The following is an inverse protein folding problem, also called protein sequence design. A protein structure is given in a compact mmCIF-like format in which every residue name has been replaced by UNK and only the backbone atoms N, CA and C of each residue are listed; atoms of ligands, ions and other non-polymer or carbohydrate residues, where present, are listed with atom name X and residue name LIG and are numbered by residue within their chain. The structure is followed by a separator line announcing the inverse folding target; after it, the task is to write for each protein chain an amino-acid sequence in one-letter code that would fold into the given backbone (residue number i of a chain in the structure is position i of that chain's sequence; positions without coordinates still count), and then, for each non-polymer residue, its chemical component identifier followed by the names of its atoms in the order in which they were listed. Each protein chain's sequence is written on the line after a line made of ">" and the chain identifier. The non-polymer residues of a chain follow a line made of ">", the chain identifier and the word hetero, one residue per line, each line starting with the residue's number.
data_IF_168966366940
#
_entry.id   IF_168966366940
#
_cell.length_a   1.000
_cell.length_b   1.000
_cell.length_c   1.000
_cell.angle_alpha   90.00
_cell.angle_beta   90.00
_cell.angle_gamma   90.00
#
_symmetry.space_group_name_H-M   'P 1'
#
loop_
_entity.id
_entity.type
_entity.pdbx_description
1 polymer ?
#
# COMPACT_ATOMS: atom_id res chain seq x y z
N UNK A 1 -14.44 17.00 18.77
CA UNK A 1 -14.51 16.83 16.98
C UNK A 1 -14.43 15.24 16.86
N UNK A 2 -15.31 15.46 16.04
CA UNK A 2 -15.46 14.35 15.16
C UNK A 2 -15.23 13.89 14.25
N UNK A 3 -14.52 12.99 14.14
CA UNK A 3 -13.51 11.92 12.57
C UNK A 3 -14.10 11.00 11.95
N UNK A 4 -14.10 11.10 10.57
CA UNK A 4 -14.48 9.46 10.05
C UNK A 4 -13.24 9.12 9.37
N UNK A 5 -12.73 8.08 9.52
CA UNK A 5 -11.58 7.26 8.75
C UNK A 5 -11.82 6.29 7.72
N UNK A 6 -11.78 6.67 6.54
CA UNK A 6 -12.72 5.78 5.27
C UNK A 6 -11.15 4.83 5.05
N UNK A 7 -11.12 3.49 5.10
CA UNK A 7 -10.44 2.18 5.43
C UNK A 7 -9.98 2.06 6.78
N UNK A 8 -10.00 0.37 7.08
CA UNK A 8 -9.60 -0.02 8.20
C UNK A 8 -8.15 -1.07 8.13
N UNK A 9 -7.56 -0.57 6.73
CA UNK A 9 -5.89 -1.29 6.39
C UNK A 9 -5.07 -0.37 7.77
N UNK A 10 -4.03 -1.06 7.56
CA UNK A 10 -2.59 -0.45 8.36
C UNK A 10 -2.25 1.17 8.73
N UNK A 11 -2.67 1.63 7.65
CA UNK A 11 -2.93 3.67 7.82
C UNK A 11 -4.26 3.66 8.63
N UNK A 12 -5.44 3.26 8.07
CA UNK A 12 -6.58 3.77 8.47
C UNK A 12 -6.69 3.55 10.10
N UNK A 13 -6.15 2.46 10.24
CA UNK A 13 -6.35 1.96 11.59
C UNK A 13 -5.41 2.23 12.77
N UNK A 14 -3.92 3.18 12.39
CA UNK A 14 -3.02 3.74 13.25
C UNK A 14 -3.57 5.14 12.99
N UNK A 15 -3.70 5.70 11.90
CA UNK A 15 -4.42 7.21 12.24
C UNK A 15 -5.51 6.90 12.68
N UNK A 16 -6.80 6.48 12.82
CA UNK A 16 -7.60 6.27 13.86
C UNK A 16 -7.14 6.13 15.48
N UNK A 17 -6.17 5.15 16.06
CA UNK A 17 -5.84 5.05 16.97
C UNK A 17 -4.94 6.45 17.16
N UNK A 18 -4.04 7.06 16.56
CA UNK A 18 -3.47 8.61 17.24
C UNK A 18 -4.50 9.68 17.43
N UNK A 19 -5.52 9.58 16.96
CA UNK A 19 -6.58 10.70 16.63
C UNK A 19 -7.61 10.40 18.12
N UNK A 20 -7.48 9.21 18.22
CA UNK A 20 -8.34 9.25 19.33
C UNK A 20 -7.51 9.35 20.12
N UNK A 21 -6.72 8.77 20.26
CA UNK A 21 -5.02 9.45 22.00
C UNK A 21 -5.17 10.95 21.96
N UNK A 22 -5.85 11.61 21.25
CA UNK A 22 -5.50 12.91 20.96
C UNK A 22 -6.73 13.47 21.63
N UNK A 23 -7.54 12.71 21.84
CA UNK A 23 -9.02 13.26 22.67
C UNK A 23 -10.35 13.30 21.36
N UNK A 24 -9.98 13.33 20.03
CA UNK A 24 -11.23 13.03 18.64
C UNK A 24 -12.41 11.76 18.76
N UNK A 25 -13.29 12.31 18.94
CA UNK A 25 -13.99 10.91 18.32
C UNK A 25 -13.78 10.31 16.99
N UNK A 26 -13.90 8.69 16.75
CA UNK A 26 -13.23 8.72 15.46
C UNK A 26 -14.16 7.15 15.27
N UNK A 27 -15.00 7.64 13.79
CA UNK A 27 -15.83 5.92 13.45
C UNK A 27 -14.81 6.28 12.40
N UNK A 28 -14.47 4.94 12.33
CA UNK A 28 -13.44 3.88 11.04
C UNK A 28 -14.70 2.70 10.14
N UNK A 29 -14.68 3.57 8.45
CA UNK A 29 -15.76 2.90 7.93
C UNK A 29 -15.10 2.02 7.37
N UNK A 30 -15.22 0.55 6.86
CA UNK A 30 -14.36 -0.08 5.61
C UNK A 30 -14.81 -0.66 5.09
N UNK A 31 -15.52 -0.70 4.00
CA UNK A 31 -16.35 -1.72 3.05
C UNK A 31 -16.00 -3.35 3.10
N UNK A 32 -15.10 -3.52 3.98
CA UNK A 32 -14.90 -5.07 4.28
C UNK A 32 -15.69 -5.59 5.41
N UNK A 33 -15.80 -6.49 5.52
CA UNK A 33 -15.94 -7.27 6.63
C UNK A 33 -15.33 -6.98 8.04
N UNK A 34 -14.52 -6.87 7.74
CA UNK A 34 -13.35 -6.97 8.75
C UNK A 34 -11.60 -6.04 8.72
N UNK A 35 -11.53 -5.46 9.62
CA UNK A 35 -10.04 -5.23 9.41
C UNK A 35 -8.88 -5.64 8.72
N UNK A 36 -7.56 -5.34 8.21
CA UNK A 36 -7.30 -5.55 7.22
C UNK A 36 -7.58 -6.41 5.98
N UNK A 37 -8.33 -6.67 5.40
CA UNK A 37 -9.12 -7.97 4.99
C UNK A 37 -8.29 -7.64 3.23
N UNK A 38 -7.06 -6.66 2.90
CA UNK A 38 -7.13 -6.44 2.12
C UNK A 38 -5.90 -6.86 1.57
N UNK A 39 -4.89 -5.31 0.91
CA UNK A 39 -3.26 -5.46 0.91
C UNK A 39 -2.84 -5.73 2.45
N UNK A 40 -3.42 -5.27 3.44
CA UNK A 40 -2.63 -5.06 4.78
C UNK A 40 -2.69 -6.67 5.71
N UNK A 41 -3.50 -7.48 4.74
CA UNK A 41 -4.39 -8.81 4.76
C UNK A 41 -2.86 -9.75 5.27
N UNK A 42 -1.88 -9.79 4.21
CA UNK A 42 -0.98 -10.84 4.44
C UNK A 42 0.34 -9.89 3.71
N UNK A 43 0.69 -8.52 4.17
CA UNK A 43 1.65 -7.66 3.34
C UNK A 43 3.01 -8.93 4.48
N UNK A 44 4.14 -8.81 3.64
CA UNK A 44 5.23 -9.10 3.99
C UNK A 44 6.41 -8.95 5.28
N UNK A 45 5.10 -7.55 6.07
CA UNK A 45 5.99 -7.00 7.04
C UNK A 45 7.52 -6.52 6.96
N UNK A 46 8.02 -6.18 5.88
CA UNK A 46 9.12 -5.37 4.95
C UNK A 46 8.70 -3.76 5.42
N UNK A 47 9.37 -3.43 6.07
CA UNK A 47 10.06 -2.04 6.46
C UNK A 47 11.18 -1.95 5.90
N UNK A 48 10.84 -0.35 5.00
CA UNK A 48 11.61 -0.22 4.03
C UNK A 48 12.19 1.11 4.20
N UNK A 49 12.87 1.48 4.76
CA UNK A 49 13.24 3.22 5.43
C UNK A 49 13.46 4.01 4.05
N UNK A 50 14.19 3.53 3.40
CA UNK A 50 14.88 4.29 2.34
C UNK A 50 14.25 4.22 0.90
N UNK A 51 12.99 3.53 0.86
CA UNK A 51 11.60 3.40 -0.04
C UNK A 51 10.65 2.65 0.46
N UNK A 52 9.32 4.05 0.56
CA UNK A 52 8.10 3.69 0.85
C UNK A 52 7.28 4.56 -0.09
N UNK A 53 7.59 4.37 -1.62
CA UNK A 53 6.32 5.00 -2.16
C UNK A 53 5.66 3.69 -2.48
N UNK A 54 4.27 3.46 -2.61
CA UNK A 54 3.63 2.48 -2.89
C UNK A 54 3.81 2.00 -4.49
N UNK A 55 3.75 0.90 -4.77
CA UNK A 55 3.90 0.48 -5.80
C UNK A 55 2.76 0.61 -7.14
N UNK A 56 1.45 0.87 -6.09
CA UNK A 56 0.66 1.53 -7.18
C UNK A 56 0.44 3.15 -7.18
N UNK A 57 1.54 3.64 -6.55
CA UNK A 57 1.26 5.13 -6.35
C UNK A 57 1.16 5.70 -8.06
N UNK A 58 0.70 7.20 -8.22
CA UNK A 58 0.77 7.22 -9.40
C UNK A 58 2.52 7.97 -10.39
N UNK A 59 1.75 7.33 -11.67
CA UNK A 59 3.25 7.67 -12.29
C UNK A 59 4.34 6.29 -12.20
N UNK A 60 3.89 5.10 -11.34
CA UNK A 60 4.87 3.99 -11.28
C UNK A 60 4.52 3.04 -12.99
N UNK A 61 3.09 3.10 -13.10
CA UNK A 61 3.14 2.28 -14.44
C UNK A 61 4.27 3.05 -16.12
N UNK A 62 4.46 4.01 -15.70
CA UNK A 62 5.38 4.93 -16.36
C UNK A 62 6.73 4.66 -15.85
N UNK A 63 7.38 4.76 -15.10
CA UNK A 63 8.61 3.95 -14.53
C UNK A 63 9.01 2.65 -14.54
N UNK A 64 7.62 2.15 -14.57
CA UNK A 64 8.04 0.44 -14.87
C UNK A 64 8.27 0.20 -16.65
N UNK A 65 7.73 1.31 -17.46
CA UNK A 65 8.53 1.16 -18.83
C UNK A 65 9.25 1.88 -19.24
N UNK A 66 9.79 2.79 -18.04
CA UNK A 66 10.79 3.00 -18.32
C UNK A 66 12.00 2.00 -17.93
N UNK A 67 11.94 1.53 -17.09
CA UNK A 67 12.62 0.32 -15.95
C UNK A 67 12.65 -0.29 -16.72
N UNK A 68 12.07 -1.56 -17.94
CA UNK A 68 12.29 -2.40 -18.84
C UNK A 68 13.37 -2.17 -20.16
N UNK A 69 13.90 -0.52 -20.12
CA UNK A 69 14.94 -0.38 -20.99
C UNK A 69 15.95 -0.13 -20.37
N UNK A 70 16.68 -0.28 -18.69
CA UNK A 70 17.26 0.31 -17.87
C UNK A 70 18.17 -0.70 -17.97
N UNK A 71 19.56 -0.90 -18.25
CA UNK A 71 20.40 -1.97 -17.64
C UNK A 71 20.53 -2.57 -16.08
N UNK A 72 20.01 -1.70 -15.27
CA UNK A 72 20.22 -1.72 -13.88
C UNK A 72 18.91 -2.00 -13.21
N UNK A 73 17.89 -1.83 -13.52
CA UNK A 73 16.58 -2.02 -13.59
C UNK A 73 16.39 -2.75 -12.21
N UNK A 74 15.28 -1.96 -11.32
CA UNK A 74 14.39 -2.54 -10.25
C UNK A 74 13.27 -3.94 -10.66
N UNK A 75 12.82 -3.28 -11.72
CA UNK A 75 12.25 -4.17 -12.77
C UNK A 75 12.85 -4.37 -13.72
N UNK A 76 13.10 -6.00 -14.14
CA UNK A 76 13.36 -6.57 -14.70
C UNK A 76 12.47 -7.90 -15.50
N UNK A 77 12.02 -7.81 -16.65
CA UNK A 77 10.82 -8.56 -17.15
C UNK A 77 11.57 -9.12 -18.07
N UNK A 78 12.19 -10.82 -18.27
CA UNK A 78 12.86 -11.61 -19.21
C UNK A 78 11.57 -12.35 -19.83
N UNK A 79 10.86 -12.06 -20.61
CA UNK A 79 9.87 -12.97 -21.74
C UNK A 79 10.82 -13.80 -22.64
N UNK A 80 10.33 -15.15 -21.54
CA UNK A 80 11.00 -16.39 -22.24
C UNK A 80 10.12 -17.04 -23.20
N UNK A 81 8.80 -16.99 -22.74
CA UNK A 81 7.66 -17.37 -24.03
C UNK A 81 7.10 -18.64 -23.59
N UNK A 82 7.29 -18.83 -22.46
CA UNK A 82 6.54 -19.92 -21.59
C UNK A 82 5.44 -19.29 -20.86
N UNK A 83 4.53 -20.02 -20.97
CA UNK A 83 3.50 -20.09 -20.12
C UNK A 83 3.44 -19.77 -18.71
N UNK A 84 4.41 -20.10 -17.96
CA UNK A 84 4.53 -20.21 -16.96
C UNK A 84 5.50 -19.11 -16.11
N UNK A 85 5.47 -17.76 -17.00
CA UNK A 85 6.21 -16.55 -16.61
C UNK A 85 5.20 -15.89 -15.28
#
# INVERSE_FOLDING_TARGET
>A
MHIIVLGSGVIGTTTAYYLARQGAQVTVLDRQPGPADETSYANAGQVSPGYSTPWAAPGIPAKALKWMFQKHAPLALRVDGSLWQ
#
